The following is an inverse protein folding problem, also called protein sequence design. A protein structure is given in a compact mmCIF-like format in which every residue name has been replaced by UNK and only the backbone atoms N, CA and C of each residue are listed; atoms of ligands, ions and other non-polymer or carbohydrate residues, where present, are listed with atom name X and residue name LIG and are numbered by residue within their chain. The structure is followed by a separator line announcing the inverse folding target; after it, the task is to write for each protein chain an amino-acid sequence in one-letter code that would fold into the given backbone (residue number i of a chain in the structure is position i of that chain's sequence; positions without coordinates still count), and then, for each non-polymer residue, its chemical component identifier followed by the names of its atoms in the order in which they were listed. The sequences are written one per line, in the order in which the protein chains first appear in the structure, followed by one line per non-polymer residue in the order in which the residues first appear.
data_IF_523083715623
#
_entry.id   IF_523083715623
#
_cell.length_a   1.000
_cell.length_b   1.000
_cell.length_c   1.000
_cell.angle_alpha   90.00
_cell.angle_beta   90.00
_cell.angle_gamma   90.00
#
_symmetry.space_group_name_H-M   'P 1'
#
loop_
_entity.id
_entity.type
_entity.pdbx_description
1 polymer ?
#
# COMPACT_ATOMS: atom_id res chain seq x y z
N UNK A 1 -51.25 -26.02 -2.22
CA UNK A 1 -51.39 -26.12 -1.04
C UNK A 1 -50.54 -24.99 0.21
N UNK A 2 -51.26 -24.34 1.28
CA UNK A 2 -50.96 -23.95 2.59
C UNK A 2 -49.97 -23.05 2.51
N UNK A 3 -49.71 -21.67 2.97
CA UNK A 3 -50.82 -20.79 3.48
C UNK A 3 -49.81 -19.56 3.69
N UNK A 4 -50.34 -17.94 3.36
CA UNK A 4 -49.71 -16.95 4.18
C UNK A 4 -50.21 -16.97 5.86
N UNK A 5 -49.12 -16.86 6.62
CA UNK A 5 -49.07 -16.74 7.98
C UNK A 5 -48.83 -15.02 8.23
N UNK A 6 -49.45 -14.04 8.30
CA UNK A 6 -49.02 -12.78 8.97
C UNK A 6 -49.36 -13.26 10.44
N UNK A 7 -48.45 -13.03 11.54
CA UNK A 7 -48.77 -12.61 12.70
C UNK A 7 -48.39 -11.22 13.54
N UNK A 8 -49.02 -10.15 13.47
CA UNK A 8 -48.61 -9.17 14.18
C UNK A 8 -48.62 -9.09 15.82
N UNK A 9 -48.05 -8.51 16.18
CA UNK A 9 -47.55 -8.14 17.67
C UNK A 9 -47.76 -6.65 17.99
N UNK A 10 -48.75 -6.13 18.41
CA UNK A 10 -48.55 -4.53 19.18
C UNK A 10 -47.98 -5.04 20.59
N UNK A 11 -46.96 -4.14 20.54
CA UNK A 11 -46.97 -4.00 22.34
C UNK A 11 -46.52 -2.13 22.39
N UNK A 12 -47.15 -1.59 22.50
CA UNK A 12 -47.43 -0.30 23.14
C UNK A 12 -46.38 -0.26 24.42
N UNK A 13 -45.67 0.59 24.62
CA UNK A 13 -44.74 0.69 26.05
C UNK A 13 -44.09 2.19 25.68
N UNK A 14 -45.00 3.24 26.22
CA UNK A 14 -44.49 4.35 26.33
C UNK A 14 -43.76 4.35 27.57
N UNK A 15 -42.37 5.07 27.63
CA UNK A 15 -41.72 5.50 29.03
C UNK A 15 -41.12 6.72 28.75
N UNK A 16 -42.03 8.03 29.07
CA UNK A 16 -41.67 9.19 29.43
C UNK A 16 -40.69 9.23 30.43
N UNK A 17 -39.23 9.93 30.05
CA UNK A 17 -38.46 10.39 31.34
C UNK A 17 -37.44 11.12 30.48
N UNK A 18 -37.26 12.94 30.01
CA UNK A 18 -36.90 13.48 31.17
C UNK A 18 -35.15 13.45 31.15
N UNK A 19 -34.80 13.82 30.52
CA UNK A 19 -33.16 13.68 30.71
C UNK A 19 -32.15 14.23 29.86
N UNK A 20 -32.20 15.49 29.56
CA UNK A 20 -31.36 16.70 28.53
C UNK A 20 -30.38 16.84 29.83
N UNK A 21 -29.25 15.95 29.96
CA UNK A 21 -27.95 16.31 30.39
C UNK A 21 -27.47 17.13 29.52
N UNK A 22 -27.10 18.50 29.70
CA UNK A 22 -25.91 19.06 28.63
C UNK A 22 -24.56 18.70 29.05
N UNK A 23 -24.06 18.11 28.25
CA UNK A 23 -22.71 17.75 28.76
C UNK A 23 -21.76 18.91 29.00
N UNK A 24 -21.41 19.86 29.75
CA UNK A 24 -20.38 21.10 29.54
C UNK A 24 -19.08 20.54 29.48
N UNK A 25 -18.90 20.82 28.18
CA UNK A 25 -17.29 20.94 27.68
C UNK A 25 -16.36 21.92 29.08
N UNK A 26 -15.78 20.61 29.95
CA UNK A 26 -14.92 21.39 30.40
C UNK A 26 -13.72 21.44 29.18
N UNK A 27 -13.61 22.63 29.27
CA UNK A 27 -12.71 23.38 28.81
C UNK A 27 -11.18 23.69 29.29
N UNK A 28 -10.36 22.46 29.66
CA UNK A 28 -8.94 22.50 30.57
C UNK A 28 -8.38 23.03 30.10
N UNK A 29 -8.05 24.52 29.80
CA UNK A 29 -6.70 25.05 28.82
C UNK A 29 -5.64 24.36 30.23
N UNK A 30 -4.92 23.66 29.73
CA UNK A 30 -3.87 23.27 30.27
C UNK A 30 -2.95 24.53 29.36
N UNK A 31 -2.10 25.17 30.38
CA UNK A 31 -1.02 25.79 30.85
C UNK A 31 -0.05 25.67 29.62
N UNK A 32 0.96 25.94 28.71
CA UNK A 32 2.06 26.20 27.96
C UNK A 32 3.03 26.39 29.16
N UNK A 33 3.94 25.39 29.10
CA UNK A 33 4.97 25.88 30.36
C UNK A 33 6.33 24.45 29.99
N UNK A 34 7.03 24.65 28.90
CA UNK A 34 8.71 24.61 28.67
C UNK A 34 9.43 23.22 28.30
N UNK A 35 9.67 23.56 27.33
CA UNK A 35 10.55 22.95 26.61
C UNK A 35 11.53 21.73 27.36
N UNK A 36 11.00 20.32 26.32
CA UNK A 36 12.36 19.50 26.24
C UNK A 36 12.50 18.80 24.98
N UNK A 37 13.64 18.77 24.48
CA UNK A 37 13.78 18.63 22.91
C UNK A 37 13.40 17.29 22.66
N UNK A 38 12.12 16.79 22.59
CA UNK A 38 11.79 15.70 21.95
C UNK A 38 11.67 15.50 20.42
N UNK A 39 12.23 14.98 19.45
CA UNK A 39 11.98 14.16 17.96
C UNK A 39 10.84 14.50 17.72
N UNK A 40 10.00 14.88 16.51
CA UNK A 40 8.93 15.05 15.88
C UNK A 40 8.56 13.26 15.62
N UNK A 41 7.62 13.33 16.94
CA UNK A 41 6.22 11.69 16.45
C UNK A 41 5.95 11.94 14.98
N UNK A 42 6.08 11.78 14.01
CA UNK A 42 5.35 11.78 12.55
C UNK A 42 4.77 11.11 12.84
N UNK A 43 3.31 11.52 12.88
CA UNK A 43 1.76 10.87 13.27
C UNK A 43 1.72 10.65 11.22
N UNK A 44 1.64 9.62 10.96
CA UNK A 44 1.42 9.10 9.56
C UNK A 44 0.05 9.12 8.87
N UNK A 45 -0.24 10.83 8.50
CA UNK A 45 -0.92 10.73 7.33
C UNK A 45 -0.81 10.11 6.30
N UNK A 46 -1.08 8.85 6.56
CA UNK A 46 -1.07 8.02 5.18
C UNK A 46 -1.14 6.58 5.22
N UNK A 47 -2.09 5.41 5.51
CA UNK A 47 -2.12 4.08 6.22
C UNK A 47 -1.44 3.08 4.79
N UNK A 48 -0.57 3.68 4.14
CA UNK A 48 -0.15 2.36 3.19
C UNK A 48 1.16 2.05 3.18
N UNK A 49 1.85 1.57 3.11
CA UNK A 49 2.99 0.57 2.88
C UNK A 49 3.55 1.18 1.29
N UNK A 50 5.05 1.67 1.35
CA UNK A 50 5.30 1.94 0.17
C UNK A 50 6.59 0.64 -0.62
N UNK A 51 6.48 0.47 -2.13
CA UNK A 51 6.82 -0.73 -2.39
C UNK A 51 8.21 -1.06 -2.65
N UNK A 52 9.63 -0.81 -2.96
CA UNK A 52 10.66 -1.71 -2.09
C UNK A 52 11.31 -1.25 -0.85
N UNK A 53 10.40 -1.21 -0.04
CA UNK A 53 10.65 -1.00 1.15
C UNK A 53 10.37 -2.21 2.18
N UNK A 54 11.46 -2.94 3.18
CA UNK A 54 11.31 -3.88 3.64
C UNK A 54 9.93 -3.28 4.67
N UNK A 55 9.52 -5.11 4.76
CA UNK A 55 8.00 -4.52 5.69
C UNK A 55 7.61 -5.78 6.85
N UNK A 56 7.89 -5.95 8.11
CA UNK A 56 8.10 -7.22 8.69
C UNK A 56 6.61 -6.90 9.33
N UNK A 57 5.92 -8.43 9.26
CA UNK A 57 4.72 -8.75 9.36
C UNK A 57 4.76 -9.64 10.95
N UNK A 58 3.97 -9.94 11.85
CA UNK A 58 3.22 -11.13 12.45
C UNK A 58 2.27 -11.25 11.86
N UNK A 59 1.93 -12.66 12.64
CA UNK A 59 0.71 -13.33 12.27
C UNK A 59 -0.82 -12.14 12.62
N UNK A 60 -1.45 -12.41 11.07
CA UNK A 60 -2.75 -11.86 10.94
C UNK A 60 -2.36 -10.23 10.74
N UNK A 61 -0.88 -9.77 10.85
CA UNK A 61 -0.74 -8.97 10.26
C UNK A 61 -1.26 -8.49 8.80
N UNK A 62 -1.92 -7.17 8.22
CA UNK A 62 -2.44 -6.48 6.94
C UNK A 62 -1.25 -5.53 6.73
N UNK A 63 -1.06 -5.18 5.60
CA UNK A 63 -0.38 -4.12 5.09
C UNK A 63 -1.07 -3.70 3.44
N UNK A 64 -1.38 -2.50 3.25
CA UNK A 64 -2.53 -2.10 2.25
C UNK A 64 -0.95 -1.02 1.39
N UNK A 65 -0.80 -1.29 -0.27
CA UNK A 65 0.09 -0.58 -1.14
C UNK A 65 -1.05 0.65 -1.47
N UNK A 66 -0.39 1.76 -2.13
CA UNK A 66 -1.20 3.02 -2.60
C UNK A 66 -1.30 2.49 -4.31
N UNK A 67 -1.37 1.52 -4.88
CA UNK A 67 -2.12 0.93 -5.94
C UNK A 67 -3.17 0.09 -5.66
N UNK A 68 -3.52 0.31 -4.01
CA UNK A 68 -4.56 -1.34 -3.91
C UNK A 68 -4.39 -2.53 -3.30
N UNK A 69 -2.82 -2.92 -3.71
CA UNK A 69 -2.50 -4.00 -3.31
C UNK A 69 -2.96 -4.34 -1.68
N UNK A 70 -3.52 -5.38 -1.16
CA UNK A 70 -3.59 -5.57 0.48
C UNK A 70 -2.61 -7.02 0.01
N UNK A 71 -1.75 -7.24 1.49
CA UNK A 71 -1.18 -8.10 1.59
C UNK A 71 -1.14 -8.58 3.13
N UNK A 72 -1.41 -9.69 3.54
CA UNK A 72 -1.68 -10.35 5.22
C UNK A 72 -1.06 -11.70 5.48
N UNK A 73 -0.50 -11.73 6.27
CA UNK A 73 0.62 -12.63 7.23
C UNK A 73 -0.74 -13.72 7.49
N UNK A 74 -1.11 -15.06 6.62
CA UNK A 74 -1.66 -15.97 7.34
C UNK A 74 -0.98 -16.92 7.72
N UNK A 75 0.15 -17.50 8.32
CA UNK A 75 0.95 -18.12 8.75
C UNK A 75 2.59 -17.94 8.67
N UNK A 76 2.66 -18.98 9.78
CA UNK A 76 4.50 -18.82 9.66
C UNK A 76 4.28 -20.37 10.02
N UNK A 77 4.98 -21.67 9.12
CA UNK A 77 5.44 -22.73 9.52
C UNK A 77 6.94 -23.14 9.65
N UNK A 78 7.38 -23.24 10.83
CA UNK A 78 8.81 -23.57 11.07
C UNK A 78 8.74 -25.32 11.55
N UNK A 79 9.51 -25.65 10.37
CA UNK A 79 9.75 -27.22 10.09
C UNK A 79 11.64 -27.28 10.00
N UNK A 80 11.89 -26.50 11.24
CA UNK A 80 13.42 -26.37 11.37
C UNK A 80 13.81 -28.06 12.44
N UNK A 81 14.69 -27.90 12.34
CA UNK A 81 15.39 -29.21 13.84
C UNK A 81 15.40 -28.18 14.51
N UNK A 82 14.90 -28.57 15.48
CA UNK A 82 14.97 -28.28 17.35
C UNK A 82 16.54 -28.15 17.45
N UNK A 83 17.34 -26.95 18.39
CA UNK A 83 18.57 -27.23 19.27
C UNK A 83 18.70 -28.05 19.73
N UNK A 84 20.06 -29.12 19.98
CA UNK A 84 20.04 -30.63 20.41
C UNK A 84 18.95 -31.35 20.66
N UNK A 85 18.87 -31.81 19.16
CA UNK A 85 17.95 -32.86 18.57
C UNK A 85 18.65 -33.18 16.99
N UNK A 86 18.37 -34.78 16.66
CA UNK A 86 19.13 -35.31 15.60
C UNK A 86 18.49 -35.56 14.50
N UNK A 87 17.79 -34.41 13.96
CA UNK A 87 16.93 -35.02 12.79
C UNK A 87 17.14 -35.82 11.62
N UNK A 88 16.51 -36.78 11.02
CA UNK A 88 16.97 -37.22 9.87
C UNK A 88 17.14 -36.30 8.28
N UNK A 89 15.60 -35.66 8.66
CA UNK A 89 15.42 -34.19 7.31
C UNK A 89 15.12 -33.39 8.32
N UNK A 90 15.43 -32.19 8.22
CA UNK A 90 14.83 -30.84 8.46
C UNK A 90 14.01 -30.21 6.91
N UNK A 91 12.63 -29.40 7.45
CA UNK A 91 12.56 -28.27 6.84
C UNK A 91 12.91 -27.33 6.84
N UNK A 92 12.51 -26.01 6.44
CA UNK A 92 12.67 -24.67 6.91
C UNK A 92 11.72 -23.70 7.72
N UNK A 93 11.81 -22.59 7.93
CA UNK A 93 11.17 -21.29 7.63
C UNK A 93 10.20 -21.02 6.95
N UNK A 94 9.33 -21.16 6.79
CA UNK A 94 8.35 -20.74 5.68
C UNK A 94 7.14 -19.55 6.10
N UNK A 95 6.98 -18.90 5.43
CA UNK A 95 5.57 -17.50 5.46
C UNK A 95 4.76 -18.13 4.30
N UNK A 96 3.42 -18.14 4.94
CA UNK A 96 2.54 -17.86 4.12
C UNK A 96 1.36 -16.29 3.89
N UNK A 97 1.56 -15.91 2.76
CA UNK A 97 0.86 -14.81 2.92
C UNK A 97 0.22 -14.36 1.83
N UNK A 98 -1.62 -13.86 1.65
CA UNK A 98 -2.68 -13.30 0.64
C UNK A 98 -2.40 -12.47 0.45
N UNK A 99 -2.57 -11.93 -1.02
CA UNK A 99 -2.14 -11.36 -1.66
C UNK A 99 -3.39 -11.09 -2.29
N UNK A 100 -3.83 -10.00 -2.61
CA UNK A 100 -5.33 -9.13 -3.09
C UNK A 100 -5.46 -7.73 -3.72
N UNK A 101 -6.52 -7.76 -4.56
CA UNK A 101 -6.47 -5.95 -4.94
C UNK A 101 -4.88 -5.55 -5.52
N UNK A 102 -4.96 -4.57 -6.11
CA UNK A 102 -3.57 -3.64 -7.48
C UNK A 102 -4.44 -4.32 -8.63
N UNK A 103 -3.15 -4.92 -9.29
CA UNK A 103 -2.88 -5.40 -10.36
C UNK A 103 -3.57 -7.02 -10.27
N UNK A 104 -3.94 -7.39 -9.04
CA UNK A 104 -3.85 -8.67 -8.92
C UNK A 104 -5.32 -9.12 -9.71
N UNK A 105 -5.91 -10.51 -10.46
CA UNK A 105 -7.04 -10.46 -11.16
C UNK A 105 -7.57 -11.54 -10.38
N UNK A 106 -7.33 -11.88 -9.40
CA UNK A 106 -7.81 -12.52 -8.08
C UNK A 106 -7.27 -13.22 -6.74
N UNK A 107 -6.88 -12.62 -5.55
CA UNK A 107 -6.79 -13.41 -4.62
C UNK A 107 -6.05 -14.58 -4.65
N UNK A 108 -4.99 -14.46 -4.25
CA UNK A 108 -3.94 -15.84 -4.35
C UNK A 108 -2.83 -15.73 -2.98
N UNK A 109 -2.53 -16.96 -3.20
CA UNK A 109 -1.56 -17.65 -1.38
C UNK A 109 -0.17 -17.23 -2.40
N UNK A 110 0.26 -16.90 -1.33
CA UNK A 110 2.33 -16.39 -1.68
C UNK A 110 2.95 -17.50 -0.18
N UNK A 111 3.69 -18.63 -0.85
CA UNK A 111 4.54 -18.72 0.20
C UNK A 111 6.27 -18.66 -0.29
N UNK A 112 6.95 -18.05 1.13
CA UNK A 112 8.05 -17.37 0.82
C UNK A 112 9.03 -18.20 2.18
N UNK A 113 9.68 -19.37 1.84
CA UNK A 113 11.07 -19.97 2.70
C UNK A 113 12.43 -19.46 2.66
N UNK A 114 12.75 -19.89 3.84
CA UNK A 114 14.28 -19.37 4.28
C UNK A 114 14.64 -20.29 3.52
N UNK A 115 14.71 -21.64 2.51
CA UNK A 115 15.64 -21.95 1.55
C UNK A 115 15.11 -22.15 0.16
N UNK A 116 13.73 -22.71 0.23
CA UNK A 116 12.83 -22.75 -0.98
C UNK A 116 12.23 -21.52 -1.04
N UNK A 117 11.43 -20.83 -2.09
CA UNK A 117 10.77 -19.82 -2.70
C UNK A 117 11.21 -18.28 -2.13
N UNK A 118 12.20 -18.01 -2.10
CA UNK A 118 12.98 -16.89 -0.86
C UNK A 118 12.19 -15.58 -1.78
N UNK A 119 11.85 -15.71 -3.44
CA UNK A 119 11.14 -14.59 -4.00
C UNK A 119 10.07 -15.69 -4.72
N UNK A 120 9.20 -15.10 -5.26
CA UNK A 120 7.89 -14.96 -5.76
C UNK A 120 7.37 -14.28 -6.63
N UNK A 121 7.68 -13.81 -8.09
CA UNK A 121 6.99 -13.08 -9.42
C UNK A 121 5.32 -13.33 -9.71
N UNK A 122 4.50 -12.75 -9.62
CA UNK A 122 3.42 -13.33 -9.85
C UNK A 122 2.48 -12.09 -10.11
N UNK A 123 1.60 -11.66 -11.75
CA UNK A 123 0.96 -10.70 -12.11
C UNK A 123 1.54 -9.14 -12.13
N UNK A 124 2.96 -9.03 -12.17
CA UNK A 124 3.60 -8.27 -11.90
C UNK A 124 4.58 -7.91 -10.74
N UNK A 125 3.77 -8.07 -9.70
CA UNK A 125 4.69 -8.19 -8.56
C UNK A 125 5.53 -8.82 -7.87
N UNK A 126 6.51 -8.69 -7.09
CA UNK A 126 7.95 -9.66 -7.29
C UNK A 126 8.08 -9.36 -5.12
N UNK A 127 7.54 -10.37 -4.95
CA UNK A 127 7.51 -10.61 -3.19
C UNK A 127 9.13 -11.51 -3.15
N UNK A 128 9.63 -10.78 -1.46
CA UNK A 128 11.18 -11.51 -1.11
C UNK A 128 10.75 -11.54 -0.26
N UNK A 129 11.65 -12.72 0.37
CA UNK A 129 11.66 -12.64 1.81
C UNK A 129 13.34 -12.34 2.29
N UNK A 130 13.03 -11.34 3.00
CA UNK A 130 14.43 -10.68 3.50
C UNK A 130 14.53 -11.71 5.12
N UNK A 131 14.26 -11.52 6.06
CA UNK A 131 14.29 -12.00 7.12
C UNK A 131 13.42 -13.00 7.55
N UNK A 132 12.97 -14.06 8.35
CA UNK A 132 12.48 -15.02 9.15
C UNK A 132 12.37 -15.14 10.19
N UNK A 133 11.88 -14.89 11.19
CA UNK A 133 11.33 -15.71 13.13
C UNK A 133 10.51 -16.56 12.81
N UNK A 134 10.59 -17.31 14.29
CA UNK A 134 9.53 -18.23 14.76
C UNK A 134 8.07 -17.58 14.85
N UNK A 135 7.76 -16.11 14.74
CA UNK A 135 6.73 -15.22 14.99
C UNK A 135 6.63 -14.06 13.76
N UNK A 136 7.56 -14.03 13.38
CA UNK A 136 7.52 -12.74 11.85
C UNK A 136 8.55 -13.36 10.83
N UNK A 137 7.89 -12.81 9.87
CA UNK A 137 8.35 -11.92 8.61
C UNK A 137 8.47 -10.96 7.98
N UNK A 138 9.94 -10.73 7.45
CA UNK A 138 10.54 -9.82 6.86
C UNK A 138 10.21 -10.20 5.25
N UNK A 139 9.67 -9.18 4.36
CA UNK A 139 9.58 -8.88 3.14
C UNK A 139 9.62 -7.73 2.44
N UNK A 140 9.85 -7.54 1.68
CA UNK A 140 10.05 -6.69 0.53
C UNK A 140 9.62 -7.31 -0.97
N UNK A 141 8.41 -5.97 -1.16
CA UNK A 141 7.55 -6.20 -2.14
C UNK A 141 7.84 -5.57 -3.53
N UNK A 142 7.99 -5.71 -4.47
CA UNK A 142 8.88 -4.88 -5.29
C UNK A 142 7.40 -4.82 -6.44
N UNK A 143 7.17 -3.57 -7.35
CA UNK A 143 6.58 -3.57 -8.70
C UNK A 143 7.21 -3.35 -9.67
N UNK A 144 7.45 -3.91 -11.12
CA UNK A 144 8.26 -3.11 -12.27
C UNK A 144 7.75 -2.19 -12.83
N UNK A 145 7.04 -1.44 -12.09
CA UNK A 145 7.10 0.20 -12.62
C UNK A 145 7.53 1.03 -11.48
N UNK A 146 8.21 0.85 -10.62
CA UNK A 146 9.05 1.52 -9.57
C UNK A 146 10.44 1.11 -9.97
N UNK A 147 10.69 1.93 -10.92
CA UNK A 147 12.31 1.79 -11.10
C UNK A 147 12.84 2.76 -9.98
N UNK A 148 13.96 2.64 -9.26
CA UNK A 148 14.64 3.46 -8.36
C UNK A 148 15.11 4.64 -8.96
N UNK A 149 14.98 4.52 -10.05
CA UNK A 149 15.96 6.51 -10.42
C UNK A 149 15.01 7.67 -10.00
N UNK A 150 15.62 8.35 -10.32
CA UNK A 150 14.70 9.63 -10.60
C UNK A 150 14.19 9.81 -11.62
N UNK A 151 13.08 11.01 -11.97
CA UNK A 151 12.63 10.88 -13.06
C UNK A 151 13.27 11.79 -13.81
N UNK A 152 12.89 11.75 -14.93
CA UNK A 152 13.39 12.62 -16.13
C UNK A 152 12.64 13.41 -17.07
N UNK A 153 12.75 14.88 -17.08
CA UNK A 153 12.16 15.15 -18.62
C UNK A 153 12.87 14.89 -19.67
N UNK A 154 11.74 14.36 -20.80
CA UNK A 154 12.08 14.24 -22.01
C UNK A 154 11.33 14.41 -22.83
N UNK A 155 11.51 14.36 -24.40
CA UNK A 155 11.03 14.19 -25.33
C UNK A 155 11.16 15.66 -26.09
N UNK A 156 10.44 15.58 -27.27
CA UNK A 156 10.75 17.31 -27.88
C UNK A 156 9.59 18.49 -27.16
N UNK A 157 10.16 18.93 -26.56
CA UNK A 157 9.53 19.63 -25.80
C UNK A 157 9.42 19.44 -24.71
N UNK A 158 9.64 19.11 -24.18
CA UNK A 158 9.77 18.34 -22.22
C UNK A 158 8.36 17.38 -21.85
N UNK A 159 7.59 17.26 -22.92
CA UNK A 159 6.14 16.10 -22.76
C UNK A 159 6.23 15.21 -22.60
N UNK A 160 7.68 14.09 -22.35
CA UNK A 160 7.65 13.18 -21.67
C UNK A 160 8.16 13.32 -20.29
N UNK A 161 7.61 12.80 -19.58
CA UNK A 161 8.03 12.28 -18.10
C UNK A 161 8.35 11.07 -18.05
N UNK A 162 9.17 10.56 -17.44
CA UNK A 162 9.78 8.84 -17.44
C UNK A 162 11.32 8.83 -16.82
N UNK A 163 10.95 7.03 -16.35
CA UNK A 163 11.97 7.00 -15.55
C UNK A 163 13.64 6.46 -16.29
N UNK A 164 13.36 6.83 -17.84
CA UNK A 164 15.03 7.11 -18.55
C UNK A 164 15.02 8.18 -19.06
N UNK A 165 16.58 7.96 -18.86
CA UNK A 165 17.22 9.17 -18.83
C UNK A 165 17.08 9.24 -20.62
N UNK A 166 17.15 10.70 -21.38
CA UNK A 166 17.87 10.74 -22.68
C UNK A 166 16.40 10.21 -23.39
N UNK A 167 15.53 9.88 -23.05
CA UNK A 167 14.12 9.71 -23.91
C UNK A 167 14.25 10.78 -24.88
N UNK A 168 14.13 10.55 -26.34
CA UNK A 168 13.63 11.63 -27.34
C UNK A 168 12.39 11.31 -28.29
N UNK A 169 11.66 12.01 -28.56
CA UNK A 169 10.73 11.94 -29.08
C UNK A 169 10.69 12.76 -30.50
N UNK A 170 10.40 12.21 -31.87
CA UNK A 170 9.73 13.24 -32.96
C UNK A 170 9.56 14.37 -32.55
N UNK A 171 10.62 15.35 -33.22
CA UNK A 171 9.98 16.62 -33.15
C UNK A 171 9.34 17.27 -34.31
N UNK A 172 8.05 16.51 -34.29
CA UNK A 172 6.74 16.82 -35.45
C UNK A 172 6.42 18.18 -35.40
N UNK A 173 6.53 19.15 -36.43
CA UNK A 173 5.65 20.66 -35.21
C UNK A 173 4.25 20.31 -35.88
N UNK A 174 3.26 20.02 -35.15
CA UNK A 174 1.52 20.31 -35.27
C UNK A 174 1.26 20.76 -36.37
N UNK A 175 0.56 20.76 -37.13
CA UNK A 175 -0.44 21.58 -38.24
C UNK A 175 -1.23 22.13 -37.31
N UNK A 176 -1.06 23.47 -36.64
CA UNK A 176 -1.96 24.55 -35.60
C UNK A 176 -1.08 25.01 -34.82
N UNK A 177 0.65 24.82 -34.72
CA UNK A 177 1.31 25.57 -34.46
C UNK A 177 1.16 25.09 -32.48
N UNK A 178 0.79 24.20 -32.06
CA UNK A 178 0.67 24.39 -30.56
C UNK A 178 2.18 23.52 -30.14
N UNK A 179 1.89 24.10 -28.71
CA UNK A 179 2.99 23.96 -28.18
C UNK A 179 3.08 23.03 -26.67
N UNK A 180 3.14 21.64 -26.19
CA UNK A 180 3.26 21.44 -25.24
C UNK A 180 3.67 22.06 -24.19
N UNK A 181 2.51 22.89 -23.01
CA UNK A 181 2.99 23.25 -21.91
C UNK A 181 3.09 22.75 -20.46
N UNK A 182 3.84 21.68 -20.41
CA UNK A 182 3.94 21.04 -19.12
C UNK A 182 4.55 22.68 -17.66
N UNK A 183 4.76 23.79 -18.47
CA UNK A 183 5.45 24.51 -17.52
C UNK A 183 5.45 24.58 -16.03
N UNK A 184 3.61 24.38 -15.55
CA UNK A 184 3.42 24.45 -14.61
C UNK A 184 3.52 23.05 -13.89
N UNK A 185 3.91 21.95 -14.66
CA UNK A 185 3.92 20.20 -13.71
C UNK A 185 5.23 19.85 -13.48
N UNK A 186 5.06 19.43 -12.44
CA UNK A 186 6.55 18.52 -11.87
C UNK A 186 6.49 17.00 -12.52
N UNK A 187 7.31 16.59 -12.78
CA UNK A 187 7.92 15.10 -13.05
C UNK A 187 8.23 15.06 -12.15
N UNK A 188 7.69 13.54 -11.30
CA UNK A 188 7.51 12.98 -10.08
C UNK A 188 7.56 11.59 -9.89
N UNK A 189 7.53 10.59 -9.56
CA UNK A 189 7.31 9.90 -9.47
C UNK A 189 5.44 9.74 -8.51
N UNK A 190 4.79 8.85 -8.96
CA UNK A 190 3.44 8.98 -8.85
C UNK A 190 3.30 7.70 -7.86
N UNK A 191 2.07 7.86 -6.98
CA UNK A 191 1.42 6.55 -6.08
C UNK A 191 1.42 5.09 -7.04
N UNK A 192 1.65 5.09 -8.52
CA UNK A 192 1.61 4.10 -8.78
C UNK A 192 3.02 3.54 -8.88
N UNK A 193 4.39 4.35 -8.42
CA UNK A 193 5.81 3.74 -8.63
C UNK A 193 6.25 4.83 -10.35
N UNK A 194 5.31 5.07 -11.01
CA UNK A 194 5.60 5.04 -12.41
C UNK A 194 5.93 7.07 -12.47
N UNK A 195 7.10 7.49 -13.05
CA UNK A 195 7.11 8.56 -13.41
C UNK A 195 5.84 9.52 -14.39
N UNK A 196 5.64 10.68 -13.87
CA UNK A 196 4.25 11.10 -14.24
C UNK A 196 4.21 12.58 -13.87
N UNK A 197 3.22 13.44 -14.04
CA UNK A 197 3.11 14.79 -14.32
C UNK A 197 2.09 15.10 -13.14
N UNK A 198 2.42 15.84 -11.84
CA UNK A 198 1.97 16.38 -11.05
C UNK A 198 0.21 16.63 -11.21
N UNK A 199 0.12 17.59 -12.60
CA UNK A 199 -1.12 18.19 -13.19
C UNK A 199 -2.23 17.29 -13.90
N UNK A 200 -1.90 16.00 -14.68
CA UNK A 200 -2.68 15.45 -15.21
C UNK A 200 -3.76 15.54 -15.53
N UNK A 201 -4.68 15.87 -16.64
CA UNK A 201 -4.58 16.23 -17.55
C UNK A 201 -4.18 17.42 -18.40
N UNK A 202 -3.82 18.27 -16.97
CA UNK A 202 -3.62 20.03 -17.65
C UNK A 202 -1.97 19.56 -18.94
N UNK A 203 -0.95 18.64 -19.09
CA UNK A 203 -0.32 18.32 -19.80
C UNK A 203 -0.97 18.10 -21.54
N UNK A 204 -2.38 18.48 -21.81
CA UNK A 204 -2.68 18.09 -22.91
C UNK A 204 -2.63 19.77 -23.87
N UNK A 205 -2.17 19.60 -24.84
CA UNK A 205 -2.61 20.50 -26.03
C UNK A 205 -3.04 21.96 -25.70
N UNK A 206 -1.75 22.99 -25.50
CA UNK A 206 -2.57 24.43 -25.44
C UNK A 206 -3.00 24.71 -26.78
N UNK A 207 -4.38 25.12 -27.00
CA UNK A 207 -4.50 26.13 -28.15
C UNK A 207 -3.97 27.37 -28.40
#
# INVERSE_FOLDING_TARGET
MYKNLVLSVLGLGIVAGLGFLAIESNNKIIKQGDTDTGKPVENPINGFSEFGKVITFKLNDKTAFSDGLNVELKGINDSRCPKDVQCIWAGELAGTFMASGGKLSKSSEIRLGTENNKSVTFEGYTFRLQNATESSMTILVEFPGRSEGPCYVGGCGGQICSDKKDLVTTCEYPPGGYKYNCGNSTCERQQDGQCGWSSYPSCILNQ
#
